data_IF_014340302990
#
_entry.id   IF_014340302990
#
_cell.length_a   1.000
_cell.length_b   1.000
_cell.length_c   1.000
_cell.angle_alpha   90.00
_cell.angle_beta   90.00
_cell.angle_gamma   90.00
#
_symmetry.space_group_name_H-M   'P 1'
#
loop_
_entity.id
_entity.type
_entity.pdbx_description
1 polymer ?
#
# COMPACT_ATOMS: atom_id res chain seq x y z
N UNK A 1 26.69 35.47 -11.59
CA UNK A 1 26.73 34.90 -10.45
C UNK A 1 25.36 33.82 -10.86
N UNK A 2 23.75 34.66 -10.82
CA UNK A 2 22.51 34.34 -10.97
C UNK A 2 22.18 33.58 -12.24
N UNK A 3 23.06 33.44 -13.38
CA UNK A 3 22.81 32.80 -14.51
C UNK A 3 23.30 31.40 -14.27
N UNK A 4 24.63 31.43 -13.64
CA UNK A 4 25.53 30.08 -13.14
C UNK A 4 25.08 29.39 -12.69
N UNK A 5 23.92 29.64 -11.29
CA UNK A 5 22.93 28.82 -10.66
C UNK A 5 22.12 28.32 -11.42
N UNK A 6 21.35 28.77 -12.39
CA UNK A 6 19.77 29.04 -12.70
C UNK A 6 20.59 27.73 -13.72
N UNK A 7 22.09 27.92 -14.44
CA UNK A 7 22.54 26.92 -15.40
C UNK A 7 22.71 25.32 -15.11
N UNK A 8 23.29 25.71 -13.78
CA UNK A 8 23.64 24.42 -13.11
C UNK A 8 22.51 23.70 -12.40
N UNK A 9 21.42 24.21 -11.92
CA UNK A 9 20.74 23.64 -11.44
C UNK A 9 19.37 23.14 -12.45
N UNK A 10 19.25 23.98 -14.22
CA UNK A 10 18.49 23.43 -14.86
C UNK A 10 18.83 22.07 -15.48
N UNK A 11 20.44 22.05 -15.65
CA UNK A 11 21.43 20.79 -16.45
C UNK A 11 21.39 19.60 -15.41
N UNK A 12 21.26 19.70 -13.71
CA UNK A 12 21.56 19.35 -12.73
C UNK A 12 19.63 18.50 -12.53
N UNK A 13 18.50 19.49 -12.89
CA UNK A 13 17.18 18.73 -13.51
C UNK A 13 17.11 17.69 -14.60
N UNK A 14 18.32 18.02 -15.39
CA UNK A 14 18.15 17.27 -17.01
C UNK A 14 18.72 16.49 -16.77
N UNK A 15 19.35 16.26 -16.03
CA UNK A 15 20.64 14.56 -15.93
C UNK A 15 19.22 13.96 -14.91
N UNK A 16 18.65 14.40 -13.57
CA UNK A 16 17.46 13.60 -13.27
C UNK A 16 16.32 13.17 -13.83
N UNK A 17 16.14 13.65 -15.03
CA UNK A 17 14.72 13.13 -16.17
C UNK A 17 15.36 12.10 -16.38
N UNK A 18 17.12 12.02 -16.75
CA UNK A 18 17.53 10.63 -17.72
C UNK A 18 17.06 9.92 -17.41
N UNK A 19 17.53 9.68 -15.98
CA UNK A 19 17.54 8.27 -15.25
C UNK A 19 16.04 7.68 -15.16
N UNK A 20 15.04 7.97 -15.02
CA UNK A 20 13.64 7.46 -15.04
C UNK A 20 13.62 6.53 -16.46
N UNK A 21 13.79 7.89 -17.63
CA UNK A 21 14.18 7.18 -18.78
C UNK A 21 14.42 5.83 -19.43
N UNK A 22 15.47 5.45 -19.06
CA UNK A 22 16.31 4.10 -19.00
C UNK A 22 16.05 2.99 -18.20
N UNK A 23 14.94 3.17 -17.20
CA UNK A 23 14.49 2.02 -16.28
C UNK A 23 14.02 1.21 -17.47
N UNK A 24 14.12 0.01 -17.25
CA UNK A 24 13.36 -1.26 -17.85
C UNK A 24 12.65 -2.01 -17.16
N UNK A 25 12.95 -1.57 -15.74
CA UNK A 25 11.61 -2.27 -14.76
C UNK A 25 11.92 -1.47 -13.50
N UNK A 26 10.94 -1.46 -12.87
CA UNK A 26 10.78 -0.99 -11.59
C UNK A 26 10.49 -2.29 -10.54
N UNK A 27 11.06 -2.39 -9.48
CA UNK A 27 10.47 -3.03 -8.39
C UNK A 27 10.47 -2.14 -7.24
N UNK A 28 8.92 -2.25 -6.15
CA UNK A 28 9.12 -1.92 -5.10
C UNK A 28 8.36 -2.52 -4.07
N UNK A 29 8.96 -2.57 -2.75
CA UNK A 29 8.72 -3.10 -1.54
C UNK A 29 8.51 -2.67 -0.61
N UNK A 30 7.42 -2.39 0.19
CA UNK A 30 6.99 -1.84 1.74
C UNK A 30 6.32 -2.04 2.76
N UNK A 31 6.10 -1.90 3.58
CA UNK A 31 5.50 -2.21 5.05
C UNK A 31 4.88 -1.11 5.15
N UNK A 32 3.32 -1.58 6.06
CA UNK A 32 1.97 -1.07 6.69
C UNK A 32 2.80 -0.45 7.78
N UNK A 33 2.86 0.88 8.28
CA UNK A 33 2.75 1.34 9.00
C UNK A 33 1.69 1.78 10.23
N UNK A 34 0.44 1.73 9.72
CA UNK A 34 -0.90 2.20 10.38
C UNK A 34 -2.22 1.40 9.80
N UNK A 35 -2.94 1.00 10.41
CA UNK A 35 -4.20 0.74 10.14
C UNK A 35 -5.85 1.49 10.48
N UNK A 36 -6.13 2.03 9.94
CA UNK A 36 -7.05 2.91 10.73
C UNK A 36 -8.78 2.47 10.43
N UNK A 37 -9.60 1.58 10.78
CA UNK A 37 -10.67 0.57 10.40
C UNK A 37 -11.88 1.92 9.93
N UNK A 38 -12.44 1.82 9.25
CA UNK A 38 -13.59 2.93 8.71
C UNK A 38 -15.00 2.84 9.91
N UNK A 39 -15.16 2.36 10.50
CA UNK A 39 -15.69 1.79 11.99
C UNK A 39 -15.30 1.53 13.23
N UNK A 40 -15.09 2.91 13.76
CA UNK A 40 -13.89 2.92 15.20
C UNK A 40 -15.21 1.88 16.48
N UNK A 41 -16.33 1.66 16.37
CA UNK A 41 -16.75 0.77 16.92
C UNK A 41 -17.12 -0.35 16.47
N UNK A 42 -16.59 -0.53 15.58
CA UNK A 42 -16.83 -2.27 15.44
C UNK A 42 -15.42 -2.82 15.69
N UNK A 43 -14.14 -1.96 15.41
CA UNK A 43 -12.51 -2.61 15.52
C UNK A 43 -11.57 -1.24 15.75
N UNK A 44 -10.96 -1.67 16.82
CA UNK A 44 -9.62 -0.68 16.53
C UNK A 44 -8.38 -1.42 16.64
N UNK A 45 -7.15 -1.15 15.59
CA UNK A 45 -6.03 -1.26 15.48
C UNK A 45 -5.28 -1.26 16.98
N UNK A 46 -4.40 -2.48 16.90
CA UNK A 46 -3.14 -2.81 17.57
C UNK A 46 -2.42 -2.87 17.36
N UNK A 47 -1.71 -2.31 15.87
CA UNK A 47 -0.71 -2.54 15.11
C UNK A 47 -0.98 -3.14 14.25
N UNK A 48 -0.23 -3.21 12.97
CA UNK A 48 -0.44 -3.77 11.88
C UNK A 48 1.36 -4.03 11.22
N UNK A 49 0.96 -5.46 10.55
CA UNK A 49 2.47 -5.96 10.03
C UNK A 49 2.36 -6.90 8.73
N UNK A 50 3.40 -6.85 7.92
CA UNK A 50 2.99 -7.26 6.45
C UNK A 50 4.17 -6.64 5.62
N UNK A 51 3.72 -6.73 4.06
CA UNK A 51 4.12 -6.17 3.17
C UNK A 51 3.47 -5.93 2.01
N UNK A 52 4.24 -5.25 0.97
CA UNK A 52 3.60 -4.37 -0.58
C UNK A 52 4.76 -5.16 -1.26
N UNK A 53 4.30 -5.83 -2.50
CA UNK A 53 5.21 -5.69 -3.74
C UNK A 53 4.70 -5.30 -4.44
N UNK A 54 5.77 -4.58 -5.26
CA UNK A 54 4.79 -3.92 -6.51
C UNK A 54 6.31 -3.96 -8.00
N UNK A 55 6.04 -4.96 -9.10
CA UNK A 55 6.75 -4.94 -10.28
C UNK A 55 6.05 -4.58 -11.66
N UNK A 56 6.50 -3.52 -11.99
CA UNK A 56 5.92 -3.03 -13.65
C UNK A 56 7.61 -2.68 -14.57
N UNK A 57 6.74 -2.54 -15.56
CA UNK A 57 7.46 -1.72 -16.62
C UNK A 57 7.35 -0.35 -16.34
N UNK A 58 8.17 0.68 -17.16
CA UNK A 58 7.51 2.39 -16.72
C UNK A 58 7.15 2.55 -18.03
N UNK A 59 5.92 3.32 -17.49
CA UNK A 59 4.72 3.78 -18.58
C UNK A 59 3.88 2.84 -19.21
N UNK A 60 4.00 1.92 -18.55
CA UNK A 60 2.91 0.18 -18.27
C UNK A 60 2.29 0.11 -17.44
N UNK A 61 1.27 -0.15 -17.40
CA UNK A 61 0.26 -0.75 -15.93
C UNK A 61 1.18 -2.18 -15.22
N UNK A 62 1.86 -1.80 -14.17
CA UNK A 62 2.32 -3.09 -13.20
C UNK A 62 1.50 -3.57 -12.45
N UNK A 63 2.07 -4.65 -11.60
CA UNK A 63 1.31 -5.74 -10.97
C UNK A 63 1.78 -5.64 -9.32
N UNK A 64 0.85 -5.68 -8.50
CA UNK A 64 1.67 -5.65 -6.77
C UNK A 64 0.68 -6.65 -6.44
N UNK A 65 0.74 -6.84 -5.11
CA UNK A 65 0.50 -7.86 -4.38
C UNK A 65 0.67 -7.37 -2.57
N UNK A 66 -0.24 -7.42 -1.83
CA UNK A 66 -0.21 -6.39 -0.71
C UNK A 66 -0.39 -7.87 0.18
N UNK A 67 -0.02 -8.08 1.37
CA UNK A 67 -0.60 -8.96 2.34
C UNK A 67 0.12 -8.15 3.46
N UNK A 68 -0.89 -7.94 4.51
CA UNK A 68 -1.00 -7.96 5.74
C UNK A 68 -1.84 -8.07 6.89
N UNK A 69 -1.59 -7.98 7.97
CA UNK A 69 -2.05 -8.75 9.46
C UNK A 69 -2.60 -7.21 10.02
N UNK A 70 -3.37 -6.97 10.69
CA UNK A 70 -4.21 -6.39 11.18
C UNK A 70 -4.37 -6.56 13.25
N UNK A 71 -3.62 -6.31 14.11
CA UNK A 71 -4.02 -7.21 15.38
C UNK A 71 -5.58 -5.73 16.05
N UNK A 72 -6.24 -6.31 16.42
CA UNK A 72 -7.63 -5.85 17.17
C UNK A 72 -7.42 -5.85 18.67
N UNK A 73 -7.32 -4.26 19.29
CA UNK A 73 -7.74 -4.01 20.57
C UNK A 73 -9.23 -4.66 20.65
N UNK A 74 -8.79 -5.59 21.63
CA UNK A 74 -10.09 -6.27 22.65
C UNK A 74 -9.14 -6.34 23.92
N UNK A 75 -10.14 -5.34 24.89
CA UNK A 75 -9.89 -5.33 26.45
C UNK A 75 -10.11 -6.96 27.41
N UNK A 76 -11.09 -7.31 26.44
CA UNK A 76 -11.75 -9.04 27.09
C UNK A 76 -11.33 -9.95 26.72
N UNK A 77 -10.79 -10.00 25.35
CA UNK A 77 -10.34 -11.44 24.89
C UNK A 77 -9.11 -12.07 25.08
N UNK A 78 -9.63 -13.02 25.67
CA UNK A 78 -7.98 -13.88 26.30
C UNK A 78 -7.37 -14.33 24.97
N UNK A 79 -7.63 -13.87 24.06
CA UNK A 79 -6.76 -14.28 22.59
C UNK A 79 -6.63 -13.56 21.54
N UNK A 80 -5.23 -12.88 21.07
CA UNK A 80 -5.09 -12.33 20.10
C UNK A 80 -6.12 -12.94 19.03
N UNK A 81 -6.51 -11.65 18.30
CA UNK A 81 -7.41 -11.06 17.12
C UNK A 81 -6.73 -10.63 16.26
N UNK A 82 -6.86 -11.05 14.91
CA UNK A 82 -6.45 -10.37 13.96
C UNK A 82 -6.80 -10.48 12.29
N UNK A 83 -6.74 -9.63 11.87
CA UNK A 83 -7.48 -9.49 10.52
C UNK A 83 -6.33 -9.49 9.40
N UNK A 84 -6.25 -10.68 8.51
CA UNK A 84 -5.56 -10.82 7.84
C UNK A 84 -6.37 -10.28 6.26
N UNK A 85 -5.62 -9.36 5.79
CA UNK A 85 -5.44 -8.94 3.89
C UNK A 85 -4.65 -9.70 3.56
N UNK A 86 -5.50 -10.15 2.16
CA UNK A 86 -4.60 -10.24 0.76
C UNK A 86 -4.90 -9.44 -0.31
N UNK A 87 -4.39 -8.67 -1.01
CA UNK A 87 -4.70 -8.15 -2.23
C UNK A 87 -3.72 -8.21 -3.30
N UNK A 88 -4.39 -8.18 -4.78
CA UNK A 88 -3.80 -7.88 -6.22
C UNK A 88 -4.02 -6.87 -6.89
N UNK A 89 -3.21 -5.92 -7.32
CA UNK A 89 -3.09 -4.62 -7.56
C UNK A 89 -2.68 -4.55 -8.92
N UNK A 90 -3.39 -3.86 -9.66
CA UNK A 90 -3.00 -3.32 -11.09
C UNK A 90 -2.47 -1.43 -10.61
N UNK A 91 -1.76 -1.30 -10.80
CA UNK A 91 -1.09 -0.13 -11.07
C UNK A 91 -0.60 0.42 -11.94
N UNK A 92 -0.73 1.91 -11.65
CA UNK A 92 0.26 2.88 -13.08
C UNK A 92 1.09 4.19 -11.96
N UNK A 93 2.25 3.68 -12.84
CA UNK A 93 3.10 5.26 -12.23
C UNK A 93 3.17 6.28 -13.53
N UNK A 94 3.08 6.93 -12.91
CA UNK A 94 2.49 8.47 -13.65
C UNK A 94 4.28 9.30 -13.95
N UNK A 95 4.73 9.43 -15.28
CA UNK A 95 6.11 9.60 -15.44
C UNK A 95 6.02 11.21 -14.87
N UNK A 96 5.91 11.70 -13.94
CA UNK A 96 6.08 12.69 -13.29
C UNK A 96 7.67 13.73 -12.80
N UNK A 97 8.00 14.41 -13.46
CA UNK A 97 9.38 14.52 -12.68
C UNK A 97 9.73 15.09 -11.62
N UNK A 98 10.85 14.63 -10.70
CA UNK A 98 11.33 14.69 -9.42
C UNK A 98 10.64 14.28 -8.13
N UNK A 99 9.07 13.92 -9.01
CA UNK A 99 8.27 12.86 -7.74
C UNK A 99 8.12 11.60 -8.90
N UNK A 100 7.96 10.04 -7.80
CA UNK A 100 7.19 9.48 -8.02
C UNK A 100 5.41 9.16 -7.69
N UNK A 101 4.45 9.28 -8.68
CA UNK A 101 3.19 9.10 -8.33
C UNK A 101 2.72 8.14 -8.73
N UNK A 102 2.11 7.08 -7.81
CA UNK A 102 1.91 5.59 -7.96
C UNK A 102 0.02 5.90 -8.04
N UNK A 103 -0.53 5.31 -8.67
CA UNK A 103 -1.91 5.35 -8.50
C UNK A 103 -2.01 3.48 -9.15
N UNK A 104 -2.98 2.98 -8.28
CA UNK A 104 -3.55 1.86 -8.28
C UNK A 104 -5.13 1.05 -7.47
N UNK A 105 -5.38 0.06 -7.85
CA UNK A 105 -6.48 -0.11 -7.56
C UNK A 105 -6.02 -1.90 -7.29
N UNK A 106 -6.94 -2.97 -6.52
CA UNK A 106 -6.58 -3.61 -6.01
C UNK A 106 -7.86 -4.41 -5.56
N UNK A 107 -7.79 -5.88 -5.88
CA UNK A 107 -8.75 -6.74 -5.23
C UNK A 107 -8.42 -8.37 -4.71
N UNK A 108 -9.27 -8.93 -3.65
CA UNK A 108 -8.27 -9.89 -2.96
C UNK A 108 -10.02 -9.92 -1.71
N UNK A 109 -8.58 -10.37 -0.88
CA UNK A 109 -9.77 -10.87 0.06
C UNK A 109 -9.40 -10.56 1.74
N UNK A 110 -10.40 -10.34 2.62
CA UNK A 110 -9.98 -9.97 4.38
C UNK A 110 -10.20 -11.38 4.99
N UNK A 111 -9.79 -11.81 6.09
CA UNK A 111 -10.12 -12.84 6.74
C UNK A 111 -10.11 -12.59 8.17
N UNK A 112 -10.42 -12.89 8.91
CA UNK A 112 -10.68 -13.12 10.51
C UNK A 112 -10.21 -13.99 11.56
N UNK A 113 -8.74 -14.29 11.53
CA UNK A 113 -8.14 -14.71 12.57
C UNK A 113 -8.18 -14.99 13.60
N UNK A 114 -8.81 -15.59 14.56
CA UNK A 114 -8.86 -16.02 15.62
C UNK A 114 -9.27 -17.54 16.64
N UNK A 115 -8.95 -17.46 17.76
CA UNK A 115 -8.88 -19.50 17.74
C UNK A 115 -9.81 -19.90 17.93
N UNK A 116 -11.29 -18.31 17.80
CA UNK A 116 -11.95 -19.43 18.52
C UNK A 116 -13.41 -19.00 17.34
N UNK A 117 -12.86 -18.22 16.72
CA UNK A 117 -14.19 -17.57 15.42
C UNK A 117 -14.01 -17.93 14.22
N UNK A 118 -14.41 -19.39 14.50
CA UNK A 118 -14.67 -20.32 13.23
C UNK A 118 -15.99 -19.58 12.82
N UNK A 119 -16.54 -18.91 13.09
CA UNK A 119 -18.17 -18.33 12.98
C UNK A 119 -17.85 -17.36 11.63
N UNK A 120 -16.87 -17.06 10.95
CA UNK A 120 -16.82 -15.69 9.83
C UNK A 120 -16.50 -16.16 8.82
N UNK A 121 -17.38 -15.87 7.89
CA UNK A 121 -16.61 -16.20 5.97
C UNK A 121 -15.66 -15.11 5.74
N UNK A 122 -14.87 -15.58 4.53
CA UNK A 122 -13.82 -15.08 3.90
C UNK A 122 -14.52 -13.65 3.06
N UNK A 123 -14.58 -12.52 3.45
CA UNK A 123 -15.14 -11.31 2.90
C UNK A 123 -13.83 -11.03 1.57
N UNK A 124 -14.54 -10.25 0.58
CA UNK A 124 -13.90 -10.07 -0.49
C UNK A 124 -13.25 -9.01 0.26
N UNK A 125 -12.52 -8.11 -0.68
CA UNK A 125 -11.84 -6.35 -0.50
C UNK A 125 -11.34 -6.33 -1.67
N UNK A 126 -11.74 -4.64 -1.50
CA UNK A 126 -11.32 -3.87 -2.67
C UNK A 126 -10.56 -2.86 -2.29
N UNK A 127 -9.24 -2.25 -3.11
CA UNK A 127 -8.74 -1.12 -2.57
C UNK A 127 -8.34 -0.80 -3.66
N UNK A 128 -8.37 1.51 -3.39
CA UNK A 128 -7.67 1.82 -4.27
C UNK A 128 -6.10 2.23 -3.29
N UNK A 129 -5.33 2.95 -4.15
CA UNK A 129 -4.13 3.76 -3.14
C UNK A 129 -3.56 4.50 -4.51
N UNK A 130 -2.79 5.51 -3.57
CA UNK A 130 -1.86 6.12 -4.03
C UNK A 130 -0.25 5.93 -3.04
N UNK A 131 1.14 5.95 -3.81
CA UNK A 131 1.86 6.14 -3.32
C UNK A 131 2.86 7.26 -4.12
N UNK A 132 3.26 8.13 -3.35
CA UNK A 132 4.83 9.15 -3.47
C UNK A 132 5.43 8.73 -3.36
N UNK A 133 6.50 8.51 -4.37
CA UNK A 133 8.39 8.45 -3.92
C UNK A 133 9.04 9.89 -4.45
N UNK A 134 9.67 9.99 -3.73
CA UNK A 134 10.76 11.23 -3.58
C UNK A 134 12.35 10.16 -4.05
N UNK A 135 12.63 10.30 -5.32
CA UNK A 135 14.15 9.27 -5.73
C UNK A 135 15.29 10.14 -4.61
N UNK A 136 16.02 9.43 -4.50
CA UNK A 136 17.19 9.90 -3.21
C UNK A 136 18.46 9.29 -4.13
N UNK A 137 18.42 8.55 -4.83
CA UNK A 137 19.58 8.53 -5.64
C UNK A 137 18.97 7.98 -7.22
N UNK A 138 19.63 7.50 -8.18
CA UNK A 138 19.25 7.68 -9.97
C UNK A 138 18.17 6.04 -9.81
N UNK A 139 18.92 5.20 -8.87
CA UNK A 139 18.87 3.55 -9.02
C UNK A 139 17.58 3.63 -7.59
N UNK A 140 17.27 4.39 -6.64
CA UNK A 140 16.38 4.28 -5.38
C UNK A 140 15.31 5.08 -5.18
N UNK A 141 14.06 4.92 -4.73
CA UNK A 141 13.15 5.92 -4.20
C UNK A 141 12.86 5.53 -2.75
N UNK A 142 12.25 6.82 -2.41
CA UNK A 142 11.70 6.33 -0.91
C UNK A 142 10.03 6.63 -0.98
N UNK A 143 9.05 5.96 -0.95
CA UNK A 143 7.67 6.24 -0.99
C UNK A 143 6.82 6.26 0.38
N UNK A 144 5.67 6.82 0.27
CA UNK A 144 4.94 6.83 1.33
C UNK A 144 3.74 6.52 0.53
N UNK A 145 3.09 5.37 1.09
CA UNK A 145 1.57 5.04 0.42
C UNK A 145 0.40 5.06 1.23
N UNK A 146 -0.50 5.18 0.96
CA UNK A 146 -1.57 5.25 1.20
C UNK A 146 -2.51 4.58 0.58
N UNK A 147 -3.46 3.65 1.35
CA UNK A 147 -4.45 2.59 0.55
C UNK A 147 -5.89 2.89 1.33
N UNK A 148 -7.04 2.76 0.68
CA UNK A 148 -8.64 3.06 1.25
C UNK A 148 -8.82 1.61 0.69
N UNK A 149 -9.12 0.57 2.15
CA UNK A 149 -9.68 -0.22 1.60
C UNK A 149 -11.01 -0.58 2.42
N UNK A 150 -11.80 -1.37 1.43
CA UNK A 150 -13.36 -1.80 1.42
C UNK A 150 -13.16 -3.14 1.79
N UNK A 151 -13.84 -3.51 2.80
CA UNK A 151 -13.81 -4.90 2.77
C UNK A 151 -15.20 -5.36 3.93
N UNK A 152 -16.29 -6.31 3.50
CA UNK A 152 -16.91 -6.94 4.38
C UNK A 152 -16.45 -8.43 4.70
N UNK A 153 -16.99 -8.43 5.96
CA UNK A 153 -16.72 -10.37 6.24
C UNK A 153 -18.30 -10.69 6.54
N UNK A 154 -18.96 -11.79 6.42
CA UNK A 154 -20.00 -12.23 7.12
C UNK A 154 -20.08 -13.01 8.05
N UNK A 155 -20.85 -13.22 9.12
CA UNK A 155 -21.45 -13.93 10.18
C UNK A 155 -21.74 -15.08 9.77
N UNK A 156 -21.15 -16.33 10.01
CA UNK A 156 -21.93 -17.98 9.50
C UNK A 156 -23.22 -17.72 10.09
N UNK A 157 -23.14 -17.52 11.11
CA UNK A 157 -24.64 -17.97 12.38
C UNK A 157 -24.76 -16.26 12.06
N UNK A 158 -25.87 -16.04 11.50
CA UNK A 158 -27.19 -15.24 11.45
C UNK A 158 -26.85 -13.78 10.69
N UNK A 159 -26.00 -14.11 9.33
CA UNK A 159 -25.83 -13.04 8.33
C UNK A 159 -25.63 -11.14 8.69
N UNK A 160 -24.76 -11.13 9.79
CA UNK A 160 -24.73 -10.15 10.20
C UNK A 160 -23.03 -9.53 9.26
N UNK A 161 -23.43 -8.69 8.64
CA UNK A 161 -22.02 -7.78 7.71
C UNK A 161 -21.36 -7.15 8.69
N UNK A 162 -19.91 -7.43 8.95
CA UNK A 162 -19.01 -6.89 9.93
C UNK A 162 -18.34 -5.75 8.72
N UNK A 163 -18.26 -4.49 8.67
CA UNK A 163 -17.17 -3.80 7.94
C UNK A 163 -15.73 -3.62 8.43
N UNK A 164 -14.72 -4.20 8.15
CA UNK A 164 -13.47 -4.03 8.42
C UNK A 164 -12.47 -3.48 7.73
N UNK A 165 -13.10 -2.64 6.86
CA UNK A 165 -12.43 -1.91 5.69
C UNK A 165 -11.72 -0.68 6.73
N UNK A 166 -10.79 0.47 5.71
CA UNK A 166 -10.18 1.06 6.20
C UNK A 166 -9.18 1.98 5.74
N UNK A 167 -8.08 2.72 6.15
CA UNK A 167 -7.04 3.47 5.52
C UNK A 167 -6.05 2.75 6.05
N UNK A 168 -4.97 2.22 5.37
CA UNK A 168 -3.32 1.68 5.49
C UNK A 168 -2.68 3.01 5.07
N UNK A 169 -1.53 2.71 5.94
CA UNK A 169 -0.37 3.99 5.56
C UNK A 169 1.02 3.33 5.24
N UNK A 170 1.43 3.27 4.44
CA UNK A 170 2.67 2.66 4.45
C UNK A 170 4.30 3.23 4.17
N UNK A 171 4.96 2.71 4.28
CA UNK A 171 6.09 3.18 3.37
C UNK A 171 7.21 2.55 2.99
N UNK A 172 7.94 2.47 1.83
CA UNK A 172 8.63 1.35 0.95
C UNK A 172 9.77 1.90 0.06
N UNK A 173 10.19 1.15 -0.45
CA UNK A 173 11.86 1.64 -0.94
C UNK A 173 11.28 0.68 -2.74
N UNK A 174 11.36 1.98 -3.54
CA UNK A 174 11.73 1.51 -5.13
C UNK A 174 13.20 1.41 -5.69
N UNK A 175 13.11 0.20 -6.42
CA UNK A 175 14.22 0.18 -7.55
C UNK A 175 13.91 0.17 -8.79
N UNK A 176 14.81 0.79 -9.41
CA UNK A 176 14.45 1.59 -10.76
C UNK A 176 15.86 0.71 -11.90
N UNK A 177 15.52 0.17 -12.55
CA UNK A 177 16.73 -0.50 -13.10
C UNK A 177 16.49 -0.26 -14.62
#
# INVERSE_FOLDING_TARGET
MRKIILTVFAASSLLLYSTQAFALFNLSVGVPLSHSFSDSNVAESDGVSGYFIQVGVPLLPGLGMDSYETKLKCASCNKEQKISTSMYNLYYQLPIPIISLTLGAGVGSTELQCATCSSYDKGTANQWYASLGMPIIPLFDIHLSYRSVSSKIKALSGGVELDVGGNVMGVGIGFNF
#
